data_IF_688097247664
#
_entry.id   IF_688097247664
#
_cell.length_a   1.000
_cell.length_b   1.000
_cell.length_c   1.000
_cell.angle_alpha   90.00
_cell.angle_beta   90.00
_cell.angle_gamma   90.00
#
_symmetry.space_group_name_H-M   'P 1'
#
loop_
_entity.id
_entity.type
_entity.pdbx_description
1 polymer ?
2 polymer ?
3 water ?
#
# COMPACT_ATOMS: atom_id res chain seq x y z
N UNK A 1 -22.29 -19.32 -3.53
CA UNK A 1 -20.95 -19.14 -2.91
C UNK A 1 -21.11 -18.73 -1.47
N UNK A 2 -20.39 -19.39 -0.57
CA UNK A 2 -20.56 -19.12 0.86
C UNK A 2 -20.01 -17.77 1.30
N UNK A 3 -20.81 -17.01 2.04
CA UNK A 3 -20.41 -15.69 2.51
C UNK A 3 -19.70 -15.73 3.89
N UNK A 4 -18.43 -15.30 3.87
CA UNK A 4 -17.56 -15.25 5.05
C UNK A 4 -17.73 -13.96 5.85
N UNK A 5 -18.63 -14.01 6.83
CA UNK A 5 -18.97 -12.83 7.60
C UNK A 5 -17.90 -12.61 8.68
N UNK A 6 -17.05 -11.60 8.44
CA UNK A 6 -15.94 -11.27 9.32
C UNK A 6 -16.25 -10.12 10.27
N UNK A 7 -15.79 -10.24 11.50
CA UNK A 7 -16.12 -9.32 12.57
C UNK A 7 -14.98 -9.20 13.59
N UNK A 8 -14.67 -7.97 14.05
CA UNK A 8 -15.25 -6.70 13.64
C UNK A 8 -14.49 -6.12 12.45
N UNK A 9 -15.10 -5.16 11.77
CA UNK A 9 -14.47 -4.63 10.57
C UNK A 9 -13.18 -3.89 10.89
N UNK A 10 -13.06 -3.36 12.11
CA UNK A 10 -11.80 -2.75 12.56
C UNK A 10 -11.73 -2.66 14.10
N UNK A 11 -10.53 -2.41 14.62
CA UNK A 11 -10.36 -2.24 16.06
C UNK A 11 -9.34 -1.18 16.44
N UNK A 12 -9.06 -1.08 17.75
CA UNK A 12 -8.01 -0.22 18.30
C UNK A 12 -7.59 -0.68 19.70
N UNK A 13 -6.98 -1.85 19.81
CA UNK A 13 -6.44 -2.25 21.13
C UNK A 13 -5.07 -1.66 21.44
N UNK A 14 -4.67 -1.79 22.70
CA UNK A 14 -3.38 -1.36 23.17
C UNK A 14 -2.35 -2.48 23.00
N UNK A 15 -1.07 -2.13 23.16
CA UNK A 15 0.01 -3.10 23.00
C UNK A 15 0.00 -4.09 24.16
N UNK A 16 0.31 -5.35 23.84
CA UNK A 16 0.25 -6.43 24.82
C UNK A 16 -1.17 -6.88 25.10
N UNK A 17 -2.12 -6.33 24.35
CA UNK A 17 -3.52 -6.68 24.51
C UNK A 17 -3.77 -7.98 23.78
N UNK A 18 -5.03 -8.37 23.75
CA UNK A 18 -5.43 -9.61 23.11
C UNK A 18 -6.72 -9.41 22.32
N UNK A 19 -6.70 -9.88 21.08
CA UNK A 19 -7.84 -9.74 20.23
C UNK A 19 -8.41 -11.09 19.88
N UNK A 20 -9.73 -11.12 19.73
CA UNK A 20 -10.45 -12.25 19.18
C UNK A 20 -11.22 -11.77 17.98
N UNK A 21 -10.89 -12.33 16.82
CA UNK A 21 -11.64 -12.03 15.60
C UNK A 21 -12.39 -13.27 15.13
N UNK A 22 -13.70 -13.10 15.00
CA UNK A 22 -14.56 -14.22 14.71
C UNK A 22 -15.12 -14.06 13.30
N UNK A 23 -14.94 -15.11 12.52
CA UNK A 23 -15.38 -15.15 11.16
C UNK A 23 -16.58 -16.08 11.20
N UNK A 24 -17.64 -15.75 10.46
CA UNK A 24 -18.86 -16.54 10.46
C UNK A 24 -19.29 -16.98 9.06
N UNK A 25 -19.19 -18.30 8.85
CA UNK A 25 -19.64 -18.98 7.63
C UNK A 25 -21.17 -18.96 7.46
N UNK A 26 -21.59 -18.72 6.23
CA UNK A 26 -22.99 -18.70 5.85
C UNK A 26 -23.62 -20.09 5.96
N UNK A 27 -22.78 -21.12 6.06
CA UNK A 27 -23.26 -22.49 6.13
C UNK A 27 -22.64 -23.34 7.23
N UNK A 28 -21.61 -24.12 6.90
CA UNK A 28 -21.14 -25.16 7.83
C UNK A 28 -19.78 -25.77 7.50
N UNK A 29 -19.03 -25.17 6.57
CA UNK A 29 -17.64 -25.57 6.30
C UNK A 29 -16.97 -26.35 7.44
N UNK A 30 -16.71 -27.64 7.23
CA UNK A 30 -16.15 -28.50 8.29
C UNK A 30 -14.66 -28.20 8.53
N UNK A 31 -14.41 -27.02 9.08
CA UNK A 31 -13.09 -26.58 9.54
C UNK A 31 -12.09 -26.32 8.42
N UNK A 32 -12.58 -26.28 7.18
CA UNK A 32 -11.74 -25.90 6.04
C UNK A 32 -11.56 -24.40 5.97
N UNK A 33 -10.76 -23.87 6.89
CA UNK A 33 -10.61 -22.43 6.98
C UNK A 33 -9.18 -22.03 7.35
N UNK A 34 -8.78 -20.89 6.82
CA UNK A 34 -7.42 -20.44 6.89
C UNK A 34 -7.42 -19.04 7.44
N UNK A 35 -6.32 -18.67 8.08
CA UNK A 35 -6.23 -17.37 8.64
C UNK A 35 -5.01 -16.65 8.16
N UNK A 36 -5.24 -15.67 7.30
CA UNK A 36 -4.16 -14.95 6.64
C UNK A 36 -3.80 -13.62 7.30
N UNK A 37 -2.54 -13.21 7.19
CA UNK A 37 -2.16 -11.88 7.63
C UNK A 37 -1.54 -11.16 6.45
N UNK A 38 -1.99 -9.93 6.23
CA UNK A 38 -1.37 -9.08 5.24
C UNK A 38 -0.77 -7.88 5.94
N UNK A 39 0.57 -7.87 6.00
CA UNK A 39 1.36 -6.72 6.45
C UNK A 39 1.35 -5.63 5.38
N UNK A 40 1.24 -4.36 5.80
CA UNK A 40 1.10 -3.19 4.94
C UNK A 40 1.81 -3.32 3.60
N UNK A 41 1.04 -3.18 2.51
CA UNK A 41 1.59 -3.19 1.14
C UNK A 41 2.40 -4.41 0.72
N UNK A 42 2.48 -5.42 1.60
CA UNK A 42 3.19 -6.63 1.26
C UNK A 42 2.20 -7.67 0.76
N UNK A 43 2.57 -8.93 0.87
CA UNK A 43 1.71 -10.03 0.49
C UNK A 43 1.23 -10.66 1.79
N UNK A 44 0.66 -11.86 1.66
CA UNK A 44 0.10 -12.62 2.77
C UNK A 44 1.06 -13.65 3.34
N UNK A 45 0.83 -14.03 4.59
CA UNK A 45 1.50 -15.16 5.23
C UNK A 45 0.48 -15.93 6.08
N UNK A 46 0.09 -17.12 5.64
CA UNK A 46 -0.89 -17.95 6.39
C UNK A 46 -0.55 -18.24 7.86
N UNK A 47 -1.51 -18.02 8.75
CA UNK A 47 -1.28 -18.13 10.20
C UNK A 47 -1.82 -19.42 10.82
N UNK A 48 -3.07 -19.70 10.51
CA UNK A 48 -3.73 -20.93 10.93
C UNK A 48 -4.34 -21.65 9.72
N UNK A 49 -4.41 -22.95 9.79
CA UNK A 49 -5.07 -23.69 8.74
C UNK A 49 -5.93 -24.78 9.33
N UNK A 50 -6.87 -25.28 8.53
CA UNK A 50 -7.75 -26.36 8.93
C UNK A 50 -8.44 -26.00 10.23
N UNK A 51 -8.43 -24.70 10.54
CA UNK A 51 -9.20 -24.14 11.64
C UNK A 51 -8.48 -23.81 12.93
N UNK A 52 -7.49 -24.63 13.27
CA UNK A 52 -6.90 -24.56 14.59
C UNK A 52 -5.41 -24.81 14.57
N UNK A 53 -4.87 -25.15 13.42
CA UNK A 53 -3.44 -25.50 13.31
C UNK A 53 -2.57 -24.28 13.04
N UNK A 54 -1.49 -24.13 13.79
CA UNK A 54 -0.51 -23.07 13.54
C UNK A 54 0.34 -23.43 12.33
N UNK A 55 0.61 -22.46 11.45
CA UNK A 55 1.51 -22.70 10.33
C UNK A 55 2.94 -22.57 10.85
N UNK A 56 3.90 -23.21 10.16
CA UNK A 56 5.29 -23.20 10.62
C UNK A 56 5.82 -21.78 10.70
N UNK A 57 6.74 -21.56 11.64
CA UNK A 57 7.34 -20.25 11.87
C UNK A 57 6.42 -19.25 12.55
N UNK A 58 5.17 -19.65 12.80
CA UNK A 58 4.15 -18.79 13.41
C UNK A 58 4.30 -18.84 14.93
N UNK A 59 4.33 -17.64 15.57
CA UNK A 59 4.43 -17.47 17.01
C UNK A 59 3.31 -18.18 17.76
N UNK A 60 3.54 -18.48 19.03
CA UNK A 60 2.53 -19.09 19.89
C UNK A 60 1.63 -18.05 20.58
N UNK A 61 1.76 -16.79 20.16
CA UNK A 61 0.81 -15.77 20.56
C UNK A 61 -0.50 -15.92 19.73
N UNK A 62 -0.36 -16.50 18.54
CA UNK A 62 -1.47 -16.72 17.64
C UNK A 62 -2.05 -18.09 17.86
N UNK A 63 -3.35 -18.21 17.59
CA UNK A 63 -4.10 -19.44 17.82
C UNK A 63 -5.55 -19.23 17.40
N UNK A 64 -6.11 -20.23 16.75
CA UNK A 64 -7.49 -20.16 16.30
C UNK A 64 -8.28 -21.37 16.75
N UNK A 65 -9.60 -21.22 16.71
CA UNK A 65 -10.55 -22.22 17.16
C UNK A 65 -11.86 -22.01 16.39
N UNK A 66 -12.75 -23.01 16.44
CA UNK A 66 -14.05 -22.97 15.77
C UNK A 66 -14.63 -24.33 15.34
N UNK A 67 -15.94 -24.36 15.18
CA UNK A 67 -16.65 -25.54 14.65
C UNK A 67 -17.86 -25.08 13.83
N UNK A 68 -18.30 -25.92 12.90
CA UNK A 68 -19.51 -25.61 12.15
C UNK A 68 -19.43 -24.34 11.32
N UNK A 69 -20.17 -23.31 11.71
CA UNK A 69 -20.25 -22.09 10.89
C UNK A 69 -19.52 -20.92 11.54
N UNK A 70 -18.68 -21.23 12.54
CA UNK A 70 -18.22 -20.21 13.47
C UNK A 70 -16.84 -20.46 14.05
N UNK A 71 -15.93 -19.55 13.66
CA UNK A 71 -14.48 -19.70 13.81
C UNK A 71 -13.87 -18.37 14.22
N UNK A 72 -12.75 -18.42 14.91
CA UNK A 72 -12.15 -17.22 15.48
C UNK A 72 -10.64 -17.30 15.63
N UNK A 73 -10.07 -16.12 15.77
CA UNK A 73 -8.64 -15.94 15.79
C UNK A 73 -8.30 -15.06 16.97
N UNK A 74 -7.41 -15.53 17.82
CA UNK A 74 -6.97 -14.73 18.94
C UNK A 74 -5.47 -14.59 18.88
N UNK A 75 -5.04 -13.40 19.24
CA UNK A 75 -3.64 -13.04 19.26
C UNK A 75 -3.38 -12.45 20.62
N UNK A 76 -2.54 -13.14 21.39
CA UNK A 76 -2.22 -12.70 22.75
C UNK A 76 -0.99 -11.81 22.70
N UNK A 77 -0.76 -11.08 23.79
CA UNK A 77 0.43 -10.23 23.90
C UNK A 77 0.73 -9.62 22.55
N UNK A 78 -0.22 -8.83 22.07
CA UNK A 78 -0.08 -8.07 20.83
C UNK A 78 1.21 -7.24 20.74
N UNK A 79 1.75 -7.17 19.54
CA UNK A 79 2.99 -6.44 19.26
C UNK A 79 2.76 -5.57 18.05
N UNK A 80 3.66 -4.60 17.85
CA UNK A 80 3.55 -3.65 16.75
C UNK A 80 3.31 -4.35 15.41
N UNK A 81 4.19 -5.29 15.06
CA UNK A 81 4.09 -6.12 13.84
C UNK A 81 2.69 -6.71 13.66
N UNK A 82 2.05 -7.05 14.77
CA UNK A 82 0.73 -7.66 14.73
C UNK A 82 -0.35 -6.70 14.27
N UNK A 83 -0.08 -5.41 14.34
CA UNK A 83 -1.09 -4.44 13.93
C UNK A 83 -1.14 -4.28 12.40
N UNK A 84 -1.76 -5.26 11.76
CA UNK A 84 -1.90 -5.32 10.31
C UNK A 84 -3.32 -5.82 9.91
N UNK A 85 -3.51 -6.21 8.67
CA UNK A 85 -4.81 -6.75 8.27
C UNK A 85 -4.86 -8.27 8.38
N UNK A 86 -6.06 -8.79 8.61
CA UNK A 86 -6.30 -10.21 8.78
C UNK A 86 -7.53 -10.58 8.00
N UNK A 87 -7.49 -11.75 7.38
CA UNK A 87 -8.55 -12.21 6.51
C UNK A 87 -8.70 -13.71 6.73
N UNK A 88 -9.93 -14.20 6.81
CA UNK A 88 -10.20 -15.62 6.88
C UNK A 88 -10.55 -16.08 5.48
N UNK A 89 -10.28 -17.35 5.20
CA UNK A 89 -10.62 -17.91 3.92
C UNK A 89 -11.20 -19.29 4.11
N UNK A 90 -12.16 -19.65 3.26
CA UNK A 90 -12.81 -20.94 3.41
C UNK A 90 -12.52 -21.78 2.19
N UNK A 91 -12.12 -23.01 2.42
CA UNK A 91 -11.78 -23.86 1.32
C UNK A 91 -12.48 -25.18 1.32
N UNK A 92 -13.71 -25.23 1.82
CA UNK A 92 -14.46 -26.50 1.78
C UNK A 92 -15.28 -26.63 0.51
N UNK A 93 -16.13 -25.64 0.22
CA UNK A 93 -17.01 -25.69 -0.95
C UNK A 93 -16.59 -24.64 -1.94
N UNK A 94 -16.73 -24.95 -3.23
CA UNK A 94 -16.38 -24.03 -4.31
C UNK A 94 -17.52 -23.10 -4.63
N UNK A 95 -17.22 -21.85 -5.01
CA UNK A 95 -15.84 -21.37 -5.06
C UNK A 95 -15.36 -20.96 -3.67
N UNK A 96 -14.05 -21.06 -3.45
CA UNK A 96 -13.48 -20.63 -2.19
C UNK A 96 -13.63 -19.13 -2.14
N UNK A 97 -14.04 -18.63 -0.99
CA UNK A 97 -14.34 -17.22 -0.79
C UNK A 97 -13.63 -16.75 0.47
N UNK A 98 -13.34 -15.43 0.55
CA UNK A 98 -12.57 -14.80 1.65
C UNK A 98 -13.40 -13.86 2.48
N UNK A 99 -13.02 -13.68 3.74
CA UNK A 99 -13.67 -12.69 4.59
C UNK A 99 -13.33 -11.26 4.21
N UNK A 100 -14.14 -10.32 4.69
CA UNK A 100 -14.02 -8.90 4.31
C UNK A 100 -12.85 -8.17 4.95
N UNK A 101 -12.06 -8.91 5.73
CA UNK A 101 -10.87 -8.41 6.40
C UNK A 101 -11.13 -7.77 7.74
N UNK A 102 -10.08 -7.66 8.55
CA UNK A 102 -10.11 -6.93 9.83
C UNK A 102 -8.83 -6.09 10.01
N UNK A 103 -8.96 -4.78 9.92
CA UNK A 103 -7.85 -3.86 10.20
C UNK A 103 -7.64 -3.83 11.70
N UNK A 104 -6.41 -3.56 12.12
CA UNK A 104 -6.09 -3.56 13.53
C UNK A 104 -5.23 -2.37 13.84
N UNK A 105 -5.54 -1.66 14.91
CA UNK A 105 -4.88 -0.40 15.21
C UNK A 105 -4.50 -0.28 16.66
N UNK A 106 -3.36 0.36 16.88
CA UNK A 106 -2.87 0.59 18.23
C UNK A 106 -3.49 1.88 18.75
N UNK A 107 -4.25 1.78 19.84
CA UNK A 107 -4.80 2.99 20.49
C UNK A 107 -3.65 3.80 21.06
N UNK A 108 -3.55 5.04 20.60
CA UNK A 108 -2.51 6.00 20.97
C UNK A 108 -3.18 7.20 21.64
N UNK A 109 -2.40 8.02 22.35
CA UNK A 109 -2.85 9.34 22.80
C UNK A 109 -2.80 10.35 21.66
N UNK A 110 -3.54 11.45 21.81
CA UNK A 110 -3.50 12.51 20.83
C UNK A 110 -2.08 13.00 20.57
N UNK A 111 -1.84 13.40 19.32
CA UNK A 111 -0.61 14.10 18.96
C UNK A 111 -0.88 15.30 18.05
N UNK A 112 -0.24 16.42 18.35
CA UNK A 112 -0.23 17.57 17.47
C UNK A 112 0.78 17.21 16.40
N UNK A 113 0.48 17.58 15.13
CA UNK A 113 1.33 17.18 14.00
C UNK A 113 2.64 17.95 13.97
N UNK A 114 3.62 17.47 13.20
CA UNK A 114 4.81 18.30 12.89
C UNK A 114 4.79 18.72 11.43
N UNK A 115 4.51 20.01 11.23
CA UNK A 115 4.15 20.57 9.93
C UNK A 115 5.33 21.20 9.22
N UNK A 116 5.53 20.81 7.97
CA UNK A 116 6.55 21.42 7.15
C UNK A 116 5.94 21.78 5.82
N UNK A 117 6.26 22.98 5.35
CA UNK A 117 5.85 23.44 4.04
C UNK A 117 7.07 23.47 3.13
N UNK A 118 6.87 23.25 1.82
CA UNK A 118 7.96 23.15 0.87
C UNK A 118 7.61 23.91 -0.39
N UNK A 119 8.32 25.02 -0.66
CA UNK A 119 8.16 25.72 -1.93
C UNK A 119 8.48 24.81 -3.10
N UNK A 120 8.09 25.20 -4.32
CA UNK A 120 8.38 24.39 -5.49
C UNK A 120 9.87 24.38 -5.76
N UNK A 121 10.37 23.24 -6.23
CA UNK A 121 11.77 23.16 -6.57
C UNK A 121 12.00 23.97 -7.85
N UNK A 122 13.20 24.52 -7.97
CA UNK A 122 13.61 25.18 -9.18
C UNK A 122 14.05 24.11 -10.14
N UNK A 123 13.22 23.08 -10.29
CA UNK A 123 13.39 22.09 -11.34
C UNK A 123 12.02 21.83 -11.90
N UNK A 124 11.02 21.91 -11.01
CA UNK A 124 9.64 21.86 -11.40
C UNK A 124 9.27 23.19 -12.08
N UNK A 125 9.86 24.28 -11.60
CA UNK A 125 9.51 25.59 -12.10
C UNK A 125 9.96 25.66 -13.54
N UNK A 126 11.27 25.51 -13.74
CA UNK A 126 11.83 25.45 -15.08
C UNK A 126 11.09 24.46 -15.97
N UNK A 127 10.25 23.60 -15.38
CA UNK A 127 9.52 22.58 -16.16
C UNK A 127 8.13 23.06 -16.57
N UNK A 128 7.65 24.13 -15.93
CA UNK A 128 6.35 24.72 -16.25
C UNK A 128 5.41 24.71 -15.05
N UNK A 129 5.35 23.57 -14.37
CA UNK A 129 4.51 23.43 -13.18
C UNK A 129 5.14 24.04 -11.95
N UNK A 130 4.42 23.98 -10.82
CA UNK A 130 4.92 24.40 -9.50
C UNK A 130 3.98 23.93 -8.38
N UNK A 131 4.42 22.92 -7.63
CA UNK A 131 3.63 22.45 -6.50
C UNK A 131 4.18 22.92 -5.16
N UNK A 132 3.30 23.54 -4.37
CA UNK A 132 3.61 23.90 -2.99
C UNK A 132 3.10 22.79 -2.10
N UNK A 133 4.01 22.16 -1.40
CA UNK A 133 3.72 20.92 -0.71
C UNK A 133 3.71 21.10 0.82
N UNK A 134 3.03 20.22 1.54
CA UNK A 134 2.91 20.39 2.95
C UNK A 134 2.76 19.04 3.63
N UNK A 135 3.65 18.75 4.58
CA UNK A 135 3.56 17.49 5.31
C UNK A 135 3.17 17.74 6.72
N UNK A 136 2.24 16.94 7.19
CA UNK A 136 1.80 16.98 8.54
C UNK A 136 2.12 15.60 9.14
N UNK A 137 3.13 15.52 10.00
CA UNK A 137 3.52 14.19 10.50
C UNK A 137 3.28 13.85 11.98
N UNK A 138 3.16 12.56 12.26
CA UNK A 138 3.17 12.03 13.62
C UNK A 138 2.13 12.61 14.55
N UNK A 139 0.89 12.28 14.24
CA UNK A 139 -0.23 12.79 14.98
C UNK A 139 -1.33 11.74 15.08
N UNK A 140 -2.28 12.02 15.98
CA UNK A 140 -3.38 11.12 16.32
C UNK A 140 -4.45 12.02 16.95
N UNK A 141 -5.73 11.81 16.56
CA UNK A 141 -6.22 10.79 15.64
C UNK A 141 -6.04 11.18 14.16
N UNK A 142 -6.39 10.27 13.25
CA UNK A 142 -6.26 10.52 11.81
C UNK A 142 -6.94 11.82 11.34
N UNK A 143 -8.15 12.08 11.83
CA UNK A 143 -8.90 13.24 11.41
C UNK A 143 -8.09 14.52 11.51
N UNK A 144 -7.75 15.08 10.36
CA UNK A 144 -7.06 16.36 10.34
C UNK A 144 -7.75 17.24 9.29
N UNK A 145 -7.59 18.55 9.42
CA UNK A 145 -8.05 19.46 8.38
C UNK A 145 -6.95 20.46 8.07
N UNK A 146 -6.40 20.35 6.86
CA UNK A 146 -5.47 21.34 6.36
C UNK A 146 -6.13 22.32 5.40
N UNK A 147 -5.66 23.57 5.45
CA UNK A 147 -6.14 24.61 4.58
C UNK A 147 -4.99 25.45 4.10
N UNK A 148 -5.10 25.86 2.83
CA UNK A 148 -4.15 26.70 2.14
C UNK A 148 -4.64 28.14 1.97
N UNK A 149 -3.66 29.03 1.86
CA UNK A 149 -3.91 30.42 1.54
C UNK A 149 -2.84 30.93 0.58
N UNK A 150 -3.20 31.98 -0.16
CA UNK A 150 -2.30 32.68 -1.07
C UNK A 150 -2.49 34.17 -0.83
N UNK A 151 -1.54 34.77 -0.13
CA UNK A 151 -1.65 36.16 0.24
C UNK A 151 -2.99 36.39 0.96
N UNK A 152 -3.35 35.46 1.85
CA UNK A 152 -4.56 35.60 2.66
C UNK A 152 -5.75 34.83 2.15
N UNK A 153 -6.14 35.08 0.90
CA UNK A 153 -7.27 34.38 0.29
C UNK A 153 -7.05 32.86 0.34
N UNK A 154 -7.98 32.17 1.00
CA UNK A 154 -7.99 30.72 1.13
C UNK A 154 -8.15 30.09 -0.24
N UNK A 155 -7.55 28.90 -0.45
CA UNK A 155 -7.60 28.23 -1.76
C UNK A 155 -7.93 26.74 -1.76
N UNK A 156 -9.03 26.40 -2.40
CA UNK A 156 -9.50 25.01 -2.42
C UNK A 156 -9.07 24.30 -3.71
N UNK A 157 -8.91 25.07 -4.79
CA UNK A 157 -8.48 24.56 -6.10
C UNK A 157 -7.04 24.12 -6.11
N UNK A 158 -6.77 22.93 -6.63
CA UNK A 158 -5.41 22.50 -6.92
C UNK A 158 -4.74 21.76 -5.79
N UNK A 159 -5.50 21.55 -4.73
CA UNK A 159 -5.04 20.80 -3.59
C UNK A 159 -5.31 19.31 -3.81
N UNK A 160 -4.45 18.48 -3.23
CA UNK A 160 -4.58 17.01 -3.26
C UNK A 160 -4.01 16.39 -1.98
N UNK A 161 -4.87 15.78 -1.18
CA UNK A 161 -4.45 15.26 0.13
C UNK A 161 -4.23 13.77 0.13
N UNK A 162 -3.21 13.32 0.84
CA UNK A 162 -2.92 11.89 0.96
C UNK A 162 -2.59 11.52 2.40
N UNK A 163 -3.41 10.65 2.99
CA UNK A 163 -3.08 10.11 4.31
C UNK A 163 -2.38 8.76 4.20
N UNK A 164 -1.37 8.53 5.03
CA UNK A 164 -0.93 7.18 5.26
C UNK A 164 -1.75 6.52 6.35
N UNK A 165 -1.81 5.19 6.27
CA UNK A 165 -2.32 4.37 7.35
C UNK A 165 -1.40 4.50 8.55
N UNK A 166 -1.81 3.90 9.65
CA UNK A 166 -1.10 4.05 10.91
C UNK A 166 0.32 3.48 10.83
N UNK A 167 1.29 4.21 11.36
CA UNK A 167 2.63 3.68 11.53
C UNK A 167 2.64 2.86 12.80
N UNK A 168 2.95 1.58 12.68
CA UNK A 168 2.98 0.68 13.84
C UNK A 168 4.18 1.03 14.75
N UNK A 169 5.22 1.60 14.15
CA UNK A 169 6.40 2.00 14.91
C UNK A 169 5.98 2.96 16.03
N UNK A 170 5.08 3.90 15.73
CA UNK A 170 4.70 4.93 16.72
C UNK A 170 3.19 5.21 16.80
N UNK A 171 2.37 4.37 16.18
CA UNK A 171 0.92 4.50 16.29
C UNK A 171 0.38 5.83 15.76
N UNK A 172 1.16 6.50 14.90
CA UNK A 172 0.68 7.76 14.32
C UNK A 172 0.46 7.71 12.83
N UNK A 173 -0.17 8.78 12.36
CA UNK A 173 -0.44 8.97 10.97
C UNK A 173 0.44 10.10 10.45
N UNK A 174 0.32 10.34 9.15
CA UNK A 174 0.84 11.53 8.49
C UNK A 174 0.03 11.78 7.23
N UNK A 175 0.13 13.00 6.73
CA UNK A 175 -0.57 13.36 5.51
C UNK A 175 0.18 14.46 4.77
N UNK A 176 0.09 14.42 3.45
CA UNK A 176 0.73 15.40 2.61
C UNK A 176 -0.33 16.13 1.82
N UNK A 177 -0.38 17.43 2.04
CA UNK A 177 -1.29 18.26 1.31
C UNK A 177 -0.51 18.97 0.22
N UNK A 178 -0.87 18.67 -1.03
CA UNK A 178 -0.23 19.23 -2.22
C UNK A 178 -1.08 20.27 -2.95
N UNK A 179 -0.50 21.46 -3.13
CA UNK A 179 -1.06 22.49 -4.00
C UNK A 179 -0.27 22.60 -5.29
N UNK A 180 -0.96 22.47 -6.43
CA UNK A 180 -0.31 22.51 -7.75
C UNK A 180 -0.79 23.66 -8.61
N UNK A 181 0.16 24.53 -8.96
CA UNK A 181 -0.12 25.69 -9.76
C UNK A 181 0.75 25.69 -11.01
N UNK A 182 0.44 26.63 -11.90
CA UNK A 182 1.28 26.92 -13.05
C UNK A 182 2.38 27.87 -12.61
N UNK A 183 3.62 27.61 -13.05
CA UNK A 183 4.78 28.45 -12.72
C UNK A 183 4.50 29.97 -12.90
N UNK A 184 3.69 30.32 -13.90
CA UNK A 184 3.30 31.71 -14.11
C UNK A 184 2.52 32.24 -12.90
N UNK A 185 1.49 31.51 -12.49
CA UNK A 185 0.66 31.96 -11.37
C UNK A 185 1.42 31.97 -10.07
N UNK A 186 2.27 30.99 -9.87
CA UNK A 186 3.14 30.98 -8.73
C UNK A 186 3.93 32.29 -8.65
N UNK A 187 4.51 32.69 -9.78
CA UNK A 187 5.33 33.92 -9.86
C UNK A 187 4.54 35.21 -9.64
N UNK A 188 3.22 35.08 -9.61
CA UNK A 188 2.34 36.22 -9.45
C UNK A 188 1.80 36.32 -8.00
N UNK A 189 2.52 35.71 -7.07
CA UNK A 189 2.09 35.69 -5.68
C UNK A 189 3.24 35.72 -4.68
N UNK A 190 2.99 36.36 -3.53
CA UNK A 190 4.03 36.48 -2.51
C UNK A 190 3.98 35.45 -1.36
N UNK A 191 2.81 35.23 -0.74
CA UNK A 191 2.76 34.38 0.44
C UNK A 191 1.93 33.10 0.36
N UNK A 192 2.43 32.06 1.02
CA UNK A 192 1.90 30.71 0.90
C UNK A 192 1.88 30.07 2.26
N UNK A 193 0.67 29.76 2.70
CA UNK A 193 0.43 29.45 4.09
C UNK A 193 -0.32 28.14 4.15
N UNK A 194 0.11 27.30 5.07
CA UNK A 194 -0.47 25.99 5.25
C UNK A 194 -0.96 25.91 6.69
N UNK A 195 -2.24 25.58 6.85
CA UNK A 195 -2.91 25.60 8.16
C UNK A 195 -3.45 24.24 8.62
N UNK A 196 -2.77 23.60 9.55
CA UNK A 196 -3.31 22.38 10.11
C UNK A 196 -4.12 22.68 11.36
N UNK A 197 -5.38 22.23 11.35
CA UNK A 197 -6.25 22.25 12.54
C UNK A 197 -6.55 20.83 12.99
N UNK A 198 -6.16 20.53 14.22
CA UNK A 198 -6.30 19.21 14.81
C UNK A 198 -7.03 19.33 16.14
N UNK A 199 -7.76 18.27 16.52
CA UNK A 199 -8.51 18.25 17.81
C UNK A 199 -7.58 18.53 18.97
N UNK A 200 -6.30 18.23 18.74
CA UNK A 200 -5.22 18.49 19.67
C UNK A 200 -5.07 19.97 20.00
N UNK A 201 -4.93 20.80 18.97
CA UNK A 201 -4.67 22.25 19.12
C UNK A 201 -5.96 23.06 19.09
N UNK A 202 -5.95 24.13 19.89
CA UNK A 202 -7.05 25.11 19.93
C UNK A 202 -6.99 26.08 18.73
N UNK A 203 -5.76 26.54 18.46
CA UNK A 203 -5.44 27.36 17.29
C UNK A 203 -4.55 26.57 16.32
N UNK A 204 -4.79 26.75 15.01
CA UNK A 204 -4.10 25.97 13.99
C UNK A 204 -2.58 26.15 13.99
N UNK A 205 -1.87 25.15 13.47
CA UNK A 205 -0.44 25.29 13.14
C UNK A 205 -0.23 25.96 11.75
N UNK A 206 0.46 27.10 11.74
CA UNK A 206 0.69 27.89 10.53
C UNK A 206 2.14 27.81 10.05
N UNK A 207 2.38 27.15 8.92
CA UNK A 207 3.65 27.27 8.21
C UNK A 207 3.40 27.95 6.88
N UNK A 208 4.20 28.97 6.60
CA UNK A 208 4.10 29.71 5.36
C UNK A 208 5.46 30.26 4.91
N UNK A 209 5.56 30.63 3.63
CA UNK A 209 6.77 31.29 3.15
C UNK A 209 6.44 32.46 2.23
N UNK A 210 7.48 33.20 1.87
CA UNK A 210 7.42 34.24 0.85
C UNK A 210 8.19 33.76 -0.35
N UNK A 211 7.51 33.68 -1.48
CA UNK A 211 8.13 33.36 -2.76
C UNK A 211 9.21 34.39 -3.04
N UNK A 212 8.95 35.64 -2.64
CA UNK A 212 9.95 36.69 -2.72
C UNK A 212 11.31 36.13 -2.31
N UNK A 213 11.45 35.72 -1.05
CA UNK A 213 12.61 34.95 -0.60
C UNK A 213 12.99 33.86 -1.62
N UNK B 1 9.83 -25.88 1.21
CA UNK B 1 9.96 -24.40 1.17
C UNK B 1 9.86 -23.87 -0.26
N UNK B 2 8.64 -23.55 -0.66
CA UNK B 2 8.35 -23.16 -2.02
C UNK B 2 8.47 -21.66 -2.19
N UNK B 3 8.86 -21.25 -3.40
CA UNK B 3 8.89 -19.83 -3.78
C UNK B 3 7.93 -19.56 -4.93
N UNK B 4 7.11 -18.54 -4.78
CA UNK B 4 6.27 -18.09 -5.88
C UNK B 4 6.81 -16.78 -6.39
N UNK B 5 7.14 -16.80 -7.68
CA UNK B 5 7.70 -15.70 -8.43
C UNK B 5 6.74 -15.39 -9.58
N UNK B 6 5.88 -14.41 -9.36
CA UNK B 6 4.89 -14.11 -10.36
C UNK B 6 5.36 -12.99 -11.26
N UNK B 7 5.62 -13.34 -12.51
CA UNK B 7 5.99 -12.37 -13.54
C UNK B 7 4.76 -11.99 -14.30
N UNK B 8 4.95 -11.22 -15.37
CA UNK B 8 3.85 -10.81 -16.22
C UNK B 8 3.79 -9.29 -16.28
N UNK B 9 3.40 -8.73 -17.45
CA UNK B 9 3.26 -7.29 -17.64
C UNK B 9 2.05 -6.73 -16.93
N UNK B 10 2.22 -5.55 -16.35
CA UNK B 10 1.27 -4.97 -15.39
C UNK B 10 0.24 -4.00 -15.98
N UNK B 11 0.36 -3.69 -17.27
CA UNK B 11 -0.60 -2.76 -17.91
C UNK B 11 -1.26 -3.35 -19.15
N UNK B 12 -2.55 -3.63 -19.01
CA UNK B 12 -3.37 -4.21 -20.07
C UNK B 12 -4.53 -3.28 -20.45
N UNK B 13 -4.71 -3.14 -21.76
CA UNK B 13 -5.80 -2.39 -22.37
C UNK B 13 -7.11 -3.18 -22.29
N UNK B 14 -8.25 -2.48 -22.04
CA UNK B 14 -9.59 -3.10 -21.92
C UNK B 14 -9.97 -3.93 -23.14
N UNK B 15 -10.76 -4.97 -22.91
CA UNK B 15 -11.09 -5.99 -23.92
C UNK B 15 -9.93 -6.95 -24.25
N UNK B 16 -8.68 -6.49 -24.16
CA UNK B 16 -7.54 -7.38 -24.38
C UNK B 16 -7.42 -8.48 -23.31
N UNK B 17 -6.37 -9.29 -23.38
CA UNK B 17 -6.25 -10.40 -22.46
C UNK B 17 -5.07 -10.30 -21.52
N UNK B 18 -5.35 -10.53 -20.25
CA UNK B 18 -4.34 -10.54 -19.20
C UNK B 18 -3.80 -11.94 -18.98
N UNK B 19 -2.48 -12.06 -19.11
CA UNK B 19 -1.82 -13.36 -18.97
C UNK B 19 -0.58 -13.32 -18.05
N UNK B 20 -0.68 -13.95 -16.89
CA UNK B 20 0.43 -13.96 -15.96
C UNK B 20 1.11 -15.33 -15.80
N UNK B 21 2.19 -15.33 -15.02
CA UNK B 21 3.01 -16.50 -14.80
C UNK B 21 3.48 -16.49 -13.38
N UNK B 22 3.26 -17.61 -12.69
CA UNK B 22 3.86 -17.83 -11.40
C UNK B 22 4.99 -18.77 -11.69
N UNK B 23 6.11 -18.60 -10.98
CA UNK B 23 7.27 -19.48 -11.17
C UNK B 23 7.63 -20.14 -9.85
N UNK B 24 7.38 -21.44 -9.80
CA UNK B 24 7.55 -22.17 -8.57
C UNK B 24 8.97 -22.74 -8.45
N UNK B 25 9.58 -22.58 -7.28
CA UNK B 25 10.87 -23.23 -6.99
C UNK B 25 10.89 -23.83 -5.60
N UNK B 26 11.67 -24.90 -5.46
CA UNK B 26 11.84 -25.62 -4.20
C UNK B 26 10.65 -26.52 -3.95
N UNK B 27 9.92 -26.81 -5.03
CA UNK B 27 8.77 -27.70 -5.01
C UNK B 27 8.24 -27.98 -6.40
N UNK B 28 7.75 -29.21 -6.59
CA UNK B 28 7.20 -29.67 -7.85
C UNK B 28 5.68 -29.56 -7.89
N UNK B 29 5.15 -28.78 -8.83
CA UNK B 29 3.70 -28.57 -8.95
C UNK B 29 2.89 -29.82 -9.36
N UNK B 30 3.60 -30.90 -9.69
CA UNK B 30 2.97 -32.17 -10.07
C UNK B 30 2.88 -33.03 -8.83
N UNK B 31 3.91 -32.89 -8.01
CA UNK B 31 3.96 -33.53 -6.69
C UNK B 31 2.68 -33.30 -5.92
N UNK B 32 2.31 -32.05 -5.70
CA UNK B 32 1.30 -31.82 -4.70
C UNK B 32 0.51 -30.54 -4.87
N UNK B 33 -0.42 -30.34 -3.92
CA UNK B 33 -1.07 -29.07 -3.67
C UNK B 33 -1.95 -28.58 -4.81
N UNK B 34 -2.66 -27.47 -4.54
CA UNK B 34 -3.45 -26.77 -5.55
C UNK B 34 -2.80 -25.43 -5.69
N UNK B 35 -2.72 -24.94 -6.92
CA UNK B 35 -1.91 -23.79 -7.23
C UNK B 35 -2.84 -22.79 -7.82
N UNK B 36 -2.91 -21.62 -7.21
CA UNK B 36 -4.06 -20.76 -7.41
C UNK B 36 -3.74 -19.38 -7.85
N UNK B 37 -4.80 -18.70 -8.26
CA UNK B 37 -4.72 -17.32 -8.64
C UNK B 37 -5.73 -16.55 -7.81
N UNK B 38 -5.24 -15.59 -7.05
CA UNK B 38 -6.13 -14.82 -6.19
C UNK B 38 -5.90 -13.34 -6.47
N UNK B 39 -6.98 -12.61 -6.74
CA UNK B 39 -6.80 -11.18 -6.95
C UNK B 39 -7.36 -10.43 -5.76
N UNK B 40 -6.72 -9.30 -5.46
CA UNK B 40 -7.16 -8.40 -4.39
C UNK B 40 -7.44 -7.03 -4.98
N UNK B 41 -8.69 -6.59 -4.90
CA UNK B 41 -9.04 -5.33 -5.50
C UNK B 41 -8.61 -4.20 -4.58
N UNK B 42 -8.38 -2.99 -5.16
CA UNK B 42 -8.10 -1.83 -4.35
C UNK B 42 -9.29 -1.72 -3.44
N UNK B 43 -9.05 -1.37 -2.18
CA UNK B 43 -10.09 -1.54 -1.15
C UNK B 43 -10.01 -2.98 -0.62
N UNK B 44 -8.90 -3.63 -0.92
CA UNK B 44 -8.47 -4.85 -0.26
C UNK B 44 -9.48 -6.02 -0.26
N UNK B 45 -10.48 -5.97 -1.15
CA UNK B 45 -11.32 -7.13 -1.38
C UNK B 45 -10.50 -8.26 -2.01
N UNK B 46 -10.81 -9.50 -1.63
CA UNK B 46 -10.11 -10.66 -2.17
C UNK B 46 -11.05 -11.55 -2.96
N UNK B 47 -10.73 -11.76 -4.23
CA UNK B 47 -11.44 -12.76 -5.00
C UNK B 47 -10.54 -13.96 -5.31
N UNK B 48 -11.02 -15.17 -4.97
CA UNK B 48 -10.40 -16.39 -5.47
C UNK B 48 -10.81 -16.55 -6.93
N UNK B 49 -9.86 -16.92 -7.77
CA UNK B 49 -10.11 -16.93 -9.17
C UNK B 49 -10.19 -18.33 -9.73
N UNK B 50 -9.41 -19.22 -9.14
CA UNK B 50 -9.25 -20.58 -9.61
C UNK B 50 -7.90 -21.21 -9.31
N UNK B 51 -7.68 -22.40 -9.89
CA UNK B 51 -6.46 -23.18 -9.71
C UNK B 51 -6.33 -24.33 -10.68
N UNK B 52 -5.17 -24.96 -10.60
CA UNK B 52 -4.88 -26.19 -11.31
C UNK B 52 -4.19 -27.06 -10.27
N UNK B 53 -4.73 -28.26 -10.03
CA UNK B 53 -4.12 -29.20 -9.06
C UNK B 53 -2.77 -29.73 -9.54
N UNK B 54 -2.12 -30.49 -8.67
CA UNK B 54 -0.91 -31.23 -9.03
C UNK B 54 -1.11 -32.08 -10.30
N UNK B 55 -2.31 -32.63 -10.43
CA UNK B 55 -2.68 -33.52 -11.54
C UNK B 55 -3.37 -32.80 -12.71
N UNK B 56 -3.00 -31.55 -12.95
CA UNK B 56 -3.48 -30.81 -14.12
C UNK B 56 -4.96 -30.59 -14.11
N UNK B 57 -5.56 -30.63 -12.91
CA UNK B 57 -7.03 -30.51 -12.73
C UNK B 57 -7.46 -29.12 -12.31
N UNK B 58 -8.19 -28.42 -13.19
CA UNK B 58 -8.63 -27.04 -12.93
C UNK B 58 -9.99 -26.87 -12.31
N UNK B 59 -10.06 -25.90 -11.42
CA UNK B 59 -11.31 -25.40 -10.89
C UNK B 59 -11.27 -23.86 -10.90
N UNK B 60 -12.34 -23.25 -11.41
CA UNK B 60 -12.46 -21.79 -11.43
C UNK B 60 -13.58 -21.24 -10.56
N UNK B 61 -13.47 -19.97 -10.20
CA UNK B 61 -14.61 -19.23 -9.67
C UNK B 61 -15.54 -18.90 -10.84
N UNK B 62 -16.81 -19.37 -10.77
CA UNK B 62 -17.79 -19.29 -11.86
C UNK B 62 -18.11 -17.86 -12.29
N UNK B 63 -17.90 -16.89 -11.42
CA UNK B 63 -18.08 -15.49 -11.82
C UNK B 63 -17.03 -15.08 -12.87
N UNK B 64 -16.09 -15.97 -13.17
CA UNK B 64 -15.12 -15.75 -14.24
C UNK B 64 -15.33 -16.79 -15.35
N UNK B 65 -15.65 -18.01 -14.94
CA UNK B 65 -15.86 -19.18 -15.82
C UNK B 65 -15.55 -18.98 -17.31
N UNK B 66 -16.35 -18.18 -18.00
CA UNK B 66 -16.18 -17.97 -19.45
C UNK B 66 -14.78 -17.49 -19.91
N UNK B 67 -14.14 -16.64 -19.11
CA UNK B 67 -12.96 -15.94 -19.59
C UNK B 67 -11.67 -16.34 -18.93
N UNK B 68 -11.78 -17.24 -17.95
CA UNK B 68 -10.62 -17.65 -17.17
C UNK B 68 -9.99 -18.93 -17.71
N UNK B 69 -8.67 -19.05 -17.57
CA UNK B 69 -7.94 -20.19 -18.11
C UNK B 69 -6.61 -20.33 -17.39
N UNK B 70 -6.51 -21.36 -16.56
CA UNK B 70 -5.32 -21.59 -15.76
C UNK B 70 -4.64 -22.86 -16.24
N UNK B 71 -3.43 -22.73 -16.76
CA UNK B 71 -2.65 -23.88 -17.25
C UNK B 71 -1.26 -23.91 -16.60
N UNK B 72 -0.45 -24.90 -16.95
CA UNK B 72 0.87 -25.13 -16.33
C UNK B 72 1.91 -25.67 -17.31
N UNK B 73 3.16 -25.68 -16.88
CA UNK B 73 4.29 -26.21 -17.61
C UNK B 73 5.13 -27.05 -16.64
N UNK B 74 5.14 -28.37 -16.86
CA UNK B 74 5.96 -29.33 -16.11
C UNK B 74 7.44 -28.94 -16.14
N UNK B 75 8.01 -28.94 -17.35
CA UNK B 75 9.43 -28.74 -17.58
C UNK B 75 9.99 -27.56 -16.80
N UNK B 76 9.43 -26.38 -17.05
CA UNK B 76 9.85 -25.13 -16.40
C UNK B 76 9.32 -25.04 -14.97
N UNK B 77 8.19 -25.72 -14.73
CA UNK B 77 7.57 -25.77 -13.39
C UNK B 77 6.91 -24.42 -13.10
N UNK B 78 5.92 -24.09 -13.92
CA UNK B 78 5.23 -22.80 -13.84
C UNK B 78 3.76 -22.97 -14.14
N UNK B 79 2.90 -22.15 -13.54
CA UNK B 79 1.51 -22.10 -14.02
C UNK B 79 1.18 -20.74 -14.55
N UNK B 80 0.10 -20.66 -15.33
CA UNK B 80 -0.23 -19.43 -16.06
C UNK B 80 -1.67 -19.07 -15.94
N UNK B 81 -1.88 -17.80 -15.61
CA UNK B 81 -3.19 -17.22 -15.62
C UNK B 81 -3.44 -16.55 -16.94
N UNK B 82 -4.55 -16.90 -17.57
CA UNK B 82 -5.07 -16.14 -18.69
C UNK B 82 -6.47 -15.69 -18.37
N UNK B 83 -6.73 -14.41 -18.59
CA UNK B 83 -8.05 -13.82 -18.38
C UNK B 83 -8.44 -12.92 -19.55
N UNK B 84 -9.43 -13.34 -20.34
CA UNK B 84 -9.82 -12.59 -21.55
C UNK B 84 -10.87 -11.50 -21.31
N UNK B 85 -11.05 -10.63 -22.30
CA UNK B 85 -12.03 -9.54 -22.22
C UNK B 85 -11.98 -8.73 -20.92
N UNK B 86 -10.79 -8.49 -20.40
CA UNK B 86 -10.62 -7.60 -19.26
C UNK B 86 -11.41 -6.29 -19.38
N UNK B 87 -11.85 -5.77 -18.23
CA UNK B 87 -12.48 -4.47 -18.13
C UNK B 87 -11.66 -3.63 -17.14
N UNK B 88 -11.85 -2.30 -17.10
CA UNK B 88 -11.32 -1.50 -15.98
C UNK B 88 -11.49 -2.25 -14.67
N UNK B 89 -12.69 -2.81 -14.48
CA UNK B 89 -13.08 -3.57 -13.28
C UNK B 89 -12.24 -4.80 -12.91
N UNK B 90 -11.32 -5.21 -13.77
CA UNK B 90 -10.41 -6.30 -13.44
C UNK B 90 -9.05 -5.81 -12.93
N UNK B 91 -8.93 -4.52 -12.63
CA UNK B 91 -7.72 -3.94 -12.04
C UNK B 91 -7.54 -4.35 -10.57
N UNK B 92 -6.71 -5.35 -10.32
CA UNK B 92 -6.39 -5.73 -8.96
C UNK B 92 -4.91 -6.08 -8.81
N UNK B 93 -4.52 -6.48 -7.60
CA UNK B 93 -3.18 -6.97 -7.32
C UNK B 93 -3.21 -8.47 -7.34
N UNK B 94 -2.50 -9.06 -8.29
CA UNK B 94 -2.62 -10.47 -8.53
C UNK B 94 -1.61 -11.28 -7.73
N UNK B 95 -2.14 -12.25 -6.99
CA UNK B 95 -1.36 -13.18 -6.19
C UNK B 95 -1.50 -14.62 -6.72
N UNK B 96 -0.37 -15.35 -6.72
CA UNK B 96 -0.43 -16.79 -6.81
C UNK B 96 -0.14 -17.33 -5.44
N UNK B 97 -0.71 -18.48 -5.13
CA UNK B 97 -0.57 -19.11 -3.82
C UNK B 97 -0.70 -20.60 -3.97
N UNK B 98 -0.38 -21.34 -2.91
CA UNK B 98 -0.59 -22.79 -2.91
C UNK B 98 -1.75 -23.10 -1.99
N UNK B 99 -2.52 -24.13 -2.34
CA UNK B 99 -3.66 -24.52 -1.53
C UNK B 99 -3.48 -25.92 -0.95
N UNK B 100 -4.36 -26.26 0.00
CA UNK B 100 -4.26 -27.52 0.77
C UNK B 100 -3.28 -27.38 1.91
N UNK B 101 -3.78 -27.67 3.12
CA UNK B 101 -3.13 -27.30 4.41
C UNK B 101 -3.23 -25.78 4.62
N UNK B 102 -4.27 -25.18 4.04
CA UNK B 102 -4.43 -23.75 4.08
C UNK B 102 -3.73 -23.12 2.90
N UNK B 103 -3.11 -21.96 3.14
CA UNK B 103 -2.45 -21.19 2.08
C UNK B 103 -1.04 -20.81 2.50
N UNK B 104 -0.16 -21.82 2.68
CA UNK B 104 1.12 -21.61 3.31
C UNK B 104 1.96 -20.59 2.57
N UNK B 105 2.20 -20.82 1.28
CA UNK B 105 3.15 -20.01 0.51
C UNK B 105 2.41 -19.11 -0.44
N UNK B 106 2.90 -17.90 -0.58
CA UNK B 106 2.26 -16.88 -1.38
C UNK B 106 3.31 -16.26 -2.25
N UNK B 107 2.88 -15.68 -3.36
CA UNK B 107 3.76 -14.90 -4.21
C UNK B 107 3.79 -13.53 -3.61
N UNK B 108 4.68 -12.67 -4.12
CA UNK B 108 4.84 -11.29 -3.60
C UNK B 108 3.75 -10.36 -4.15
N UNK B 109 2.94 -10.91 -5.04
CA UNK B 109 1.91 -10.13 -5.70
C UNK B 109 2.39 -9.38 -6.93
N UNK B 110 1.42 -9.04 -7.76
CA UNK B 110 1.68 -8.22 -8.91
C UNK B 110 0.44 -7.34 -9.15
N UNK B 111 0.68 -6.05 -9.23
CA UNK B 111 -0.36 -5.11 -9.55
C UNK B 111 -0.61 -5.13 -11.05
N UNK B 112 -1.87 -5.27 -11.41
CA UNK B 112 -2.27 -5.19 -12.80
C UNK B 112 -3.25 -4.05 -12.99
N UNK B 113 -2.97 -3.17 -13.95
CA UNK B 113 -3.89 -2.07 -14.23
C UNK B 113 -4.51 -2.22 -15.60
N UNK B 114 -5.85 -2.17 -15.65
CA UNK B 114 -6.58 -2.20 -16.92
C UNK B 114 -7.01 -0.79 -17.36
N UNK B 115 -6.29 -0.25 -18.34
CA UNK B 115 -6.43 1.14 -18.77
C UNK B 115 -5.96 1.44 -20.18
N UNK B 116 -6.68 2.37 -20.82
CA UNK B 116 -6.31 2.90 -22.12
C UNK B 116 -5.32 4.08 -22.01
N UNK B 117 -5.04 4.47 -20.76
CA UNK B 117 -4.09 5.54 -20.47
C UNK B 117 -2.64 5.10 -20.75
N UNK B 118 -1.86 6.02 -21.32
CA UNK B 118 -0.47 5.75 -21.68
C UNK B 118 0.46 5.71 -20.48
N UNK B 119 1.49 4.89 -20.61
CA UNK B 119 2.62 4.85 -19.68
C UNK B 119 3.32 6.18 -19.78
N UNK B 120 3.31 6.94 -18.68
CA UNK B 120 4.19 8.09 -18.60
C UNK B 120 5.27 7.77 -17.58
N UNK B 121 6.51 8.20 -17.86
CA UNK B 121 7.58 8.12 -16.88
C UNK B 121 7.42 9.27 -15.88
N UNK B 122 7.79 9.04 -14.60
CA UNK B 122 7.57 10.05 -13.57
C UNK B 122 8.70 11.05 -13.48
N UNK B 123 8.34 12.33 -13.42
CA UNK B 123 9.28 13.41 -13.08
C UNK B 123 9.44 13.55 -11.55
N UNK B 124 10.65 13.31 -11.07
CA UNK B 124 11.01 13.38 -9.65
C UNK B 124 11.52 14.76 -9.32
N UNK B 125 11.18 15.25 -8.14
CA UNK B 125 11.59 16.57 -7.72
C UNK B 125 12.01 16.49 -6.26
N UNK B 126 13.17 17.09 -5.93
CA UNK B 126 13.59 17.20 -4.56
C UNK B 126 12.87 18.36 -3.90
N UNK B 127 12.49 18.14 -2.65
CA UNK B 127 11.81 19.14 -1.87
C UNK B 127 12.64 19.39 -0.64
N UNK B 128 13.63 20.27 -0.75
CA UNK B 128 14.43 20.72 0.40
C UNK B 128 13.62 21.69 1.30
N UNK B 129 14.07 21.90 2.56
CA UNK B 129 13.31 22.71 3.51
C UNK B 129 13.12 24.14 3.01
N UNK B 130 12.13 24.83 3.59
CA UNK B 130 11.83 26.24 3.28
C UNK B 130 13.04 27.16 3.28
N UNK B 131 12.85 28.36 2.72
CA UNK B 131 13.94 29.31 2.45
C UNK B 131 14.97 29.54 3.58
N UNK B 132 14.82 30.63 4.32
CA UNK B 132 15.79 31.02 5.34
C UNK B 132 15.76 30.22 6.62
N UNK B 133 14.60 29.64 6.92
CA UNK B 133 14.39 28.90 8.16
C UNK B 133 15.40 27.76 8.35
N UNK B 134 16.60 28.13 8.80
CA UNK B 134 17.56 27.17 9.32
C UNK B 134 16.89 26.42 10.47
N UNK B 135 17.32 25.18 10.69
CA UNK B 135 16.65 24.31 11.68
C UNK B 135 17.31 24.34 13.07
N UNK B 136 17.75 23.18 13.54
CA UNK B 136 18.37 23.05 14.84
C UNK B 136 18.59 21.58 15.08
N UNK B 137 17.74 21.00 15.91
CA UNK B 137 17.79 19.57 16.19
C UNK B 137 17.26 18.77 14.99
N UNK B 138 16.01 19.05 14.60
CA UNK B 138 15.33 18.28 13.56
C UNK B 138 15.35 18.97 12.21
N UNK B 139 15.34 18.18 11.14
CA UNK B 139 15.21 18.68 9.77
C UNK B 139 14.45 17.68 8.89
N UNK B 140 13.43 18.17 8.20
CA UNK B 140 12.55 17.34 7.39
C UNK B 140 12.75 17.61 5.89
N UNK B 141 13.07 16.56 5.15
CA UNK B 141 13.24 16.69 3.71
C UNK B 141 12.20 15.84 2.98
N UNK B 142 12.01 16.13 1.70
CA UNK B 142 10.99 15.44 0.92
C UNK B 142 11.41 15.08 -0.48
N UNK B 143 10.49 14.45 -1.21
CA UNK B 143 10.69 14.09 -2.60
C UNK B 143 9.29 13.99 -3.13
N UNK B 144 9.08 14.56 -4.31
CA UNK B 144 7.79 14.55 -4.96
C UNK B 144 7.88 13.87 -6.31
N UNK B 145 6.96 12.94 -6.55
CA UNK B 145 6.93 12.17 -7.80
C UNK B 145 5.70 12.50 -8.66
N UNK B 146 5.91 13.18 -9.81
CA UNK B 146 4.77 13.62 -10.67
C UNK B 146 4.55 12.85 -11.98
N UNK B 147 3.40 13.07 -12.60
CA UNK B 147 3.12 12.59 -13.96
C UNK B 147 3.60 11.21 -14.40
N UNK B 148 3.20 10.18 -13.66
CA UNK B 148 3.51 8.81 -14.03
C UNK B 148 2.27 7.93 -14.05
N UNK B 149 2.39 6.87 -14.84
CA UNK B 149 1.36 5.84 -14.96
C UNK B 149 2.05 4.61 -15.52
N UNK B 150 1.59 3.41 -15.11
CA UNK B 150 0.56 3.14 -14.14
C UNK B 150 1.09 2.97 -12.73
N UNK B 151 0.19 2.59 -11.83
CA UNK B 151 0.53 2.34 -10.45
C UNK B 151 1.70 1.38 -10.35
N UNK B 152 2.73 1.85 -9.65
CA UNK B 152 3.91 1.08 -9.25
C UNK B 152 5.17 1.95 -9.30
N UNK B 153 5.49 2.57 -8.16
CA UNK B 153 6.81 3.16 -7.93
C UNK B 153 7.35 2.68 -6.57
N UNK B 154 8.63 2.90 -6.33
CA UNK B 154 9.24 2.58 -5.05
C UNK B 154 10.21 3.69 -4.72
N UNK B 155 9.82 4.59 -3.81
CA UNK B 155 10.73 5.63 -3.32
C UNK B 155 11.55 5.05 -2.17
N UNK B 156 12.87 5.00 -2.33
CA UNK B 156 13.77 4.65 -1.21
C UNK B 156 14.73 5.79 -0.95
N UNK B 157 15.10 5.97 0.30
CA UNK B 157 15.99 7.06 0.64
C UNK B 157 17.40 6.56 0.80
N UNK B 158 18.30 7.20 0.07
CA UNK B 158 19.62 6.67 -0.28
C UNK B 158 19.41 5.31 -0.91
N UNK B 159 19.32 4.33 -0.01
CA UNK B 159 19.02 2.95 -0.32
C UNK B 159 18.81 2.41 1.07
N UNK B 160 17.55 2.19 1.41
CA UNK B 160 17.17 1.72 2.75
C UNK B 160 17.73 2.46 3.96
N UNK B 161 18.99 2.90 3.91
CA UNK B 161 19.73 3.46 5.07
C UNK B 161 18.85 4.33 5.97
N UNK B 162 18.24 5.36 5.38
CA UNK B 162 17.33 6.23 6.10
C UNK B 162 15.96 5.57 6.37
N UNK B 163 15.93 4.24 6.30
CA UNK B 163 14.77 3.40 6.66
C UNK B 163 13.79 4.07 7.64
N UNK B 164 14.26 4.24 8.87
CA UNK B 164 13.49 4.85 9.96
C UNK B 164 13.19 6.32 9.71
N UNK B 165 12.14 6.83 10.35
CA UNK B 165 11.70 8.21 10.17
C UNK B 165 11.57 8.56 8.68
N UNK B 166 10.74 7.77 7.98
CA UNK B 166 10.39 8.00 6.58
C UNK B 166 8.90 7.76 6.36
N UNK B 167 8.27 8.72 5.72
CA UNK B 167 6.87 8.58 5.42
C UNK B 167 6.72 8.75 3.92
N UNK B 168 6.17 7.73 3.28
CA UNK B 168 5.87 7.77 1.86
C UNK B 168 4.38 7.58 1.69
N UNK B 169 3.74 8.66 1.26
CA UNK B 169 2.30 8.80 1.19
C UNK B 169 1.77 8.06 -0.01
N UNK B 170 0.64 7.36 0.17
CA UNK B 170 0.11 6.61 -0.97
C UNK B 170 -0.22 7.57 -2.12
N UNK B 171 -0.20 7.06 -3.35
CA UNK B 171 -0.41 7.87 -4.56
C UNK B 171 -1.86 8.27 -4.79
N UNK B 172 -2.05 9.46 -5.34
CA UNK B 172 -3.37 9.97 -5.67
C UNK B 172 -3.48 10.17 -7.18
N UNK B 173 -4.62 9.74 -7.71
CA UNK B 173 -4.83 9.70 -9.15
C UNK B 173 -5.55 10.95 -9.60
N UNK B 174 -4.97 11.68 -10.54
CA UNK B 174 -5.72 12.76 -11.17
C UNK B 174 -5.45 12.75 -12.66
N UNK B 175 -6.54 12.63 -13.42
CA UNK B 175 -6.49 12.65 -14.88
C UNK B 175 -5.49 11.65 -15.44
N UNK B 176 -5.65 10.37 -15.08
CA UNK B 176 -4.83 9.29 -15.63
C UNK B 176 -3.35 9.35 -15.17
N UNK B 177 -3.06 10.10 -14.11
CA UNK B 177 -1.67 10.32 -13.67
C UNK B 177 -1.55 10.34 -12.16
N UNK B 178 -0.46 9.79 -11.65
CA UNK B 178 -0.23 9.80 -10.20
C UNK B 178 0.86 10.76 -9.86
N UNK B 179 0.58 11.48 -8.79
CA UNK B 179 1.48 12.38 -8.12
C UNK B 179 1.61 11.72 -6.76
N UNK B 180 2.83 11.60 -6.27
CA UNK B 180 3.07 11.12 -4.90
C UNK B 180 4.37 11.67 -4.32
N UNK B 181 4.41 11.88 -3.01
CA UNK B 181 5.61 12.44 -2.40
C UNK B 181 6.05 11.65 -1.17
N UNK B 182 7.28 11.91 -0.72
CA UNK B 182 7.79 11.24 0.46
C UNK B 182 8.69 12.14 1.25
N UNK B 183 8.45 12.13 2.57
CA UNK B 183 9.21 12.91 3.54
C UNK B 183 10.13 12.02 4.37
N UNK B 184 11.32 12.53 4.59
CA UNK B 184 12.29 11.88 5.44
C UNK B 184 12.65 12.86 6.54
N UNK B 185 12.76 12.35 7.77
CA UNK B 185 13.12 13.17 8.93
C UNK B 185 14.51 12.74 9.45
N UNK B 186 15.40 13.73 9.62
CA UNK B 186 16.81 13.48 10.01
C UNK B 186 17.28 14.36 11.20
N UNK B 187 18.46 14.05 11.80
CA UNK B 187 19.09 14.96 12.80
C UNK B 187 19.62 16.29 12.23
N UNK B 188 20.82 16.29 11.66
CA UNK B 188 21.51 17.50 11.17
C UNK B 188 22.97 17.21 10.86
N UNK B 189 23.66 16.55 11.79
CA UNK B 189 25.02 16.03 11.55
C UNK B 189 24.97 14.99 10.45
N UNK B 190 23.81 14.98 9.80
CA UNK B 190 23.41 14.06 8.77
C UNK B 190 23.25 14.81 7.45
N UNK B 191 22.64 15.99 7.51
CA UNK B 191 22.36 16.79 6.32
C UNK B 191 22.52 18.27 6.62
N UNK B 192 23.13 19.05 5.67
CA UNK B 192 23.51 18.67 4.30
C UNK B 192 24.76 17.79 4.18
N UNK B 193 25.26 17.33 5.33
CA UNK B 193 26.43 16.46 5.43
C UNK B 193 26.40 15.30 4.44
N UNK B 194 25.61 14.27 4.77
CA UNK B 194 25.53 13.05 3.98
C UNK B 194 24.61 13.16 2.75
N UNK B 195 25.18 12.96 1.57
CA UNK B 195 24.44 12.73 0.32
C UNK B 195 23.11 11.95 0.51
N UNK B 196 22.06 12.68 0.84
CA UNK B 196 20.73 12.11 1.00
C UNK B 196 19.95 12.18 -0.32
N UNK B 197 19.93 11.07 -1.06
CA UNK B 197 19.21 11.06 -2.33
C UNK B 197 17.88 10.30 -2.26
N UNK B 198 16.97 10.68 -3.16
CA UNK B 198 15.68 10.02 -3.31
C UNK B 198 15.79 9.02 -4.43
N UNK B 199 15.61 7.74 -4.11
CA UNK B 199 15.74 6.66 -5.10
C UNK B 199 14.38 6.11 -5.52
N UNK B 200 13.92 6.50 -6.70
CA UNK B 200 12.61 6.07 -7.20
C UNK B 200 12.75 5.19 -8.41
N UNK B 201 12.16 4.00 -8.32
CA UNK B 201 12.02 3.09 -9.47
C UNK B 201 10.58 3.09 -9.96
N UNK B 202 10.40 3.21 -11.27
CA UNK B 202 9.09 3.03 -11.93
C UNK B 202 9.30 2.02 -13.06
N UNK B 203 8.93 0.74 -12.81
CA UNK B 203 9.32 -0.36 -13.70
C UNK B 203 8.74 -0.26 -15.11
N UNK B 204 7.50 0.21 -15.21
CA UNK B 204 6.82 0.26 -16.50
C UNK B 204 7.47 1.17 -17.55
N UNK B 205 8.58 1.82 -17.19
CA UNK B 205 9.37 2.58 -18.15
C UNK B 205 10.88 2.49 -17.87
N UNK B 206 11.23 1.60 -16.93
CA UNK B 206 12.62 1.42 -16.46
C UNK B 206 13.28 2.78 -16.22
N UNK B 207 12.84 3.45 -15.16
CA UNK B 207 13.26 4.80 -14.90
C UNK B 207 13.71 4.93 -13.46
N UNK B 208 14.76 4.20 -13.10
CA UNK B 208 15.29 4.26 -11.74
C UNK B 208 16.09 5.54 -11.66
N UNK B 209 15.39 6.65 -11.47
CA UNK B 209 16.07 7.92 -11.32
C UNK B 209 16.30 8.20 -9.84
N UNK B 210 17.45 8.81 -9.55
CA UNK B 210 17.76 9.30 -8.22
C UNK B 210 17.74 10.82 -8.36
N UNK B 211 17.37 11.51 -7.26
CA UNK B 211 17.59 12.96 -7.13
C UNK B 211 18.17 13.30 -5.75
N UNK B 212 19.15 14.21 -5.78
CA UNK B 212 19.92 14.56 -4.61
C UNK B 212 19.42 15.85 -4.01
N UNK B 213 18.96 15.77 -2.77
CA UNK B 213 18.44 16.92 -2.03
C UNK B 213 19.56 17.90 -1.67
N UNK B 214 19.56 19.07 -2.33
CA UNK B 214 20.53 20.13 -2.04
C UNK B 214 19.76 21.35 -1.51
N UNK B 215 20.41 22.17 -0.64
CA UNK B 215 19.84 23.45 -0.16
C UNK B 215 19.55 24.47 -1.27
N UNK B 216 18.53 25.30 -1.09
CA UNK B 216 18.10 26.28 -2.10
C UNK B 216 19.04 27.50 -2.25
N UNK B 217 18.67 28.46 -3.11
CA UNK B 217 19.50 29.66 -3.37
C UNK B 217 18.75 31.01 -3.49
#
# INVERSE_FOLDING_TARGET
>A
DILMTQSPSSMSVSLGDTVSITCHASQDIISNIGWLQQKPGKSFAGLIYHGTNLSDGVPSRFSGSGSGADYSLTISSLESEDFADYYCVQYAQFPWTFGGGTKLEIARADAAPTVSIFPPSSEQLTSGGASVVCFLNNFYPKDINVKWKIDGSERQNGVLNSWTDQDSKDSTYSMSSTLTLTKDEYERHNSYTCEATHKTSTSPIVKSFNRNE
>B
DVQLQESGPSLVKPSQSLSLTCTVTGYSITSDFAWNWIRQFPGNKLEWMGYISYSGNTRYNPSLKSRISITRDTSSNQFFLQLNSVTPEDTATYYCATAGRGFPYWGQGTLVTVSAAKTTPPSVYPLAPGCGDTTGSSVTLGCLVKGYFPESVTVTWNSGSLSSSVHTFPALLQSDLYTMSSSVTVPSSTWPSETVTCSVAHPASSTTVDKKLEPRA
#
